data_IF_890784513201
#
_entry.id   IF_890784513201
#
_cell.length_a   1.000
_cell.length_b   1.000
_cell.length_c   1.000
_cell.angle_alpha   90.00
_cell.angle_beta   90.00
_cell.angle_gamma   90.00
#
_symmetry.space_group_name_H-M   'P 1'
#
loop_
_entity.id
_entity.type
_entity.pdbx_description
1 polymer ?
#
# COMPACT_ATOMS: atom_id res chain seq x y z
N UNK A 1 3.96 -4.29 -2.56
CA UNK A 1 3.42 -3.80 -3.01
C UNK A 1 1.79 -3.16 -2.22
N UNK A 2 1.16 -2.38 -2.15
CA UNK A 2 -0.10 -2.23 -1.28
C UNK A 2 -1.15 -1.29 -2.37
N UNK A 3 -2.38 -1.33 -2.02
CA UNK A 3 -3.03 -0.29 -2.09
C UNK A 3 -3.33 0.57 -1.33
N UNK A 4 -3.69 1.75 -1.67
CA UNK A 4 -4.35 2.69 -0.92
C UNK A 4 -5.81 2.44 0.54
N UNK A 5 -6.82 1.44 -0.30
CA UNK A 5 -7.56 1.22 0.42
C UNK A 5 -8.12 -0.36 0.45
N UNK A 6 -6.21 -0.41 1.17
CA UNK A 6 -6.74 -1.69 2.24
C UNK A 6 -7.20 -2.61 2.58
N UNK A 7 -8.49 -2.44 3.17
CA UNK A 7 -9.58 -2.59 4.02
C UNK A 7 -10.77 -2.43 3.94
N UNK A 8 -10.65 -0.90 3.06
CA UNK A 8 -12.39 -0.73 2.73
C UNK A 8 -13.30 -2.34 2.71
N UNK A 9 -12.80 -3.68 2.21
CA UNK A 9 -13.51 -4.12 2.10
C UNK A 9 -14.02 -5.26 3.04
N UNK A 10 -13.01 -4.51 4.04
CA UNK A 10 -13.17 -5.50 5.70
C UNK A 10 -14.17 -4.77 6.72
N UNK A 11 -14.82 -3.69 6.29
CA UNK A 11 -15.42 -2.76 7.77
C UNK A 11 -16.64 -2.64 6.49
N UNK A 12 -17.91 -2.48 7.37
CA UNK A 12 -19.25 -1.76 7.23
C UNK A 12 -19.16 -0.55 6.94
N UNK A 13 -18.75 0.06 6.06
CA UNK A 13 -19.34 1.55 6.21
C UNK A 13 -19.99 2.19 6.57
N UNK A 14 -21.35 1.32 6.25
CA UNK A 14 -22.60 2.31 6.52
C UNK A 14 -23.49 1.49 8.08
N UNK A 15 -22.70 0.80 8.77
CA UNK A 15 -23.17 0.55 9.88
C UNK A 15 -23.12 2.10 11.12
N UNK A 16 -23.99 1.95 12.12
CA UNK A 16 -23.93 2.64 12.91
C UNK A 16 -22.37 2.61 13.68
N UNK A 17 -21.54 3.94 13.71
CA UNK A 17 -20.58 4.12 14.60
C UNK A 17 -20.25 3.67 15.60
N UNK A 18 -19.93 2.62 15.45
CA UNK A 18 -18.75 1.60 16.87
C UNK A 18 -17.47 2.56 16.98
N UNK A 19 -17.70 3.15 17.84
CA UNK A 19 -16.32 3.88 18.68
C UNK A 19 -14.91 2.88 18.23
N UNK A 20 -14.00 3.68 17.91
CA UNK A 20 -12.54 3.02 17.20
C UNK A 20 -12.49 2.39 18.36
N UNK A 21 -12.52 2.39 19.87
CA UNK A 21 -12.45 1.72 20.70
C UNK A 21 -12.68 0.19 21.27
N UNK A 22 -14.11 0.12 20.32
CA UNK A 22 -14.64 -0.89 20.43
C UNK A 22 -14.64 -1.78 19.53
N UNK A 23 -14.20 -0.82 18.16
CA UNK A 23 -13.37 -1.95 16.82
C UNK A 23 -12.21 -2.34 17.37
N UNK A 24 -11.16 -1.70 17.78
CA UNK A 24 -10.34 -1.86 17.79
C UNK A 24 -9.99 -3.63 18.86
N UNK A 25 -10.97 -3.44 20.35
CA UNK A 25 -11.05 -4.15 21.31
C UNK A 25 -11.47 -5.09 20.66
N UNK A 26 -12.44 -5.32 20.16
CA UNK A 26 -13.25 -6.77 18.77
C UNK A 26 -12.18 -7.39 17.91
N UNK A 27 -11.50 -6.46 17.25
CA UNK A 27 -10.27 -7.24 16.10
C UNK A 27 -9.27 -7.48 16.99
N UNK A 28 -8.66 -6.94 18.28
CA UNK A 28 -7.68 -7.34 19.07
C UNK A 28 -8.23 -7.49 20.31
N UNK A 29 -8.63 -8.53 20.54
CA UNK A 29 -8.49 -9.15 22.02
C UNK A 29 -7.88 -8.70 23.05
N UNK A 30 -6.83 -8.87 22.50
CA UNK A 30 -5.38 -8.95 23.80
C UNK A 30 -5.18 -7.66 23.98
N UNK A 31 -5.77 -6.07 23.57
CA UNK A 31 -4.96 -5.18 23.88
C UNK A 31 -5.65 -5.38 25.48
N UNK A 32 -4.97 -4.66 26.13
CA UNK A 32 -5.45 -4.29 27.72
C UNK A 32 -5.85 -2.67 27.42
N UNK A 33 -6.24 -2.37 28.59
CA UNK A 33 -7.40 -0.87 29.14
C UNK A 33 -6.61 0.43 28.40
N UNK A 34 -5.13 0.55 28.62
CA UNK A 34 -4.17 1.35 27.90
C UNK A 34 -3.88 1.15 27.06
N UNK A 35 -4.07 0.26 26.48
CA UNK A 35 -3.41 0.12 24.50
C UNK A 35 -4.66 0.43 24.05
N UNK A 36 -5.81 -0.13 24.50
CA UNK A 36 -6.82 0.15 23.52
C UNK A 36 -7.13 1.57 23.55
N UNK A 37 -6.80 2.37 24.89
CA UNK A 37 -6.90 3.74 24.75
C UNK A 37 -5.88 4.26 23.86
N UNK A 38 -4.71 4.06 23.69
CA UNK A 38 -3.85 4.86 22.34
C UNK A 38 -4.29 3.86 21.20
N UNK A 39 -5.14 3.37 21.01
CA UNK A 39 -5.26 2.48 19.87
C UNK A 39 -6.33 3.63 19.18
N UNK A 40 -7.27 3.32 20.30
CA UNK A 40 -8.12 4.44 19.68
C UNK A 40 -8.16 6.06 19.96
N UNK A 41 -6.63 6.34 20.09
CA UNK A 41 -6.47 8.02 19.89
C UNK A 41 -5.56 7.93 18.51
N UNK A 42 -4.69 6.37 18.25
CA UNK A 42 -4.05 5.95 16.86
C UNK A 42 -5.28 5.87 15.96
N UNK A 43 -6.75 5.53 15.58
CA UNK A 43 -7.65 5.67 15.25
C UNK A 43 -8.21 6.93 15.03
N UNK A 44 -8.42 7.52 15.90
CA UNK A 44 -8.76 9.17 15.31
C UNK A 44 -8.03 9.82 14.85
N UNK A 45 -6.41 9.73 15.08
CA UNK A 45 -5.43 10.08 14.05
C UNK A 45 -5.32 9.30 12.67
N UNK A 46 -6.24 8.23 12.65
CA UNK A 46 -6.03 7.64 11.20
C UNK A 46 -6.84 8.69 10.51
N UNK A 47 -7.95 9.12 10.86
CA UNK A 47 -8.80 10.36 10.43
C UNK A 47 -9.93 9.69 9.33
N UNK A 48 -9.74 8.31 9.09
CA UNK A 48 -10.94 7.57 8.27
C UNK A 48 -10.97 6.07 8.72
N UNK A 49 -11.66 5.48 9.79
CA UNK A 49 -12.06 4.18 10.12
C UNK A 49 -11.46 3.03 8.36
N UNK A 50 -11.41 3.92 7.59
CA UNK A 50 -11.73 3.33 6.12
C UNK A 50 -9.83 2.96 6.11
N UNK A 51 -8.74 3.81 6.14
CA UNK A 51 -7.73 2.83 6.40
C UNK A 51 -7.05 1.56 6.92
N UNK A 52 -7.05 0.86 6.30
CA UNK A 52 -6.18 -0.62 7.31
C UNK A 52 -5.16 -0.78 7.32
N UNK A 53 -4.68 -0.11 8.28
CA UNK A 53 -3.04 -0.48 8.52
C UNK A 53 -2.73 -1.87 8.43
N UNK A 54 -3.63 -2.72 8.56
CA UNK A 54 -3.62 -3.54 8.58
C UNK A 54 -2.49 -4.76 7.42
N UNK A 55 -2.85 -4.24 6.26
CA UNK A 55 -1.86 -4.53 5.62
C UNK A 55 -0.69 -3.65 5.01
N UNK A 56 -0.80 -2.26 5.06
CA UNK A 56 0.04 -1.22 4.66
C UNK A 56 1.15 -1.74 5.59
N UNK A 57 1.19 -1.27 7.11
CA UNK A 57 1.95 -1.32 7.65
C UNK A 57 3.06 -2.75 7.82
N UNK A 58 2.23 -3.89 8.04
CA UNK A 58 2.92 -5.42 8.22
C UNK A 58 3.98 -5.21 6.59
N UNK A 59 3.35 -4.48 5.96
CA UNK A 59 4.43 -4.11 4.49
C UNK A 59 5.52 -3.89 4.71
N UNK A 60 5.53 -2.66 5.55
CA UNK A 60 6.78 -1.53 5.87
C UNK A 60 7.19 -2.38 7.04
N UNK A 61 7.17 -3.26 7.87
CA UNK A 61 7.74 -4.36 8.79
C UNK A 61 8.14 -5.46 8.10
N UNK A 62 7.80 -5.57 7.05
CA UNK A 62 8.67 -6.89 6.13
C UNK A 62 9.88 -6.34 5.40
N UNK A 63 9.52 -5.04 4.67
CA UNK A 63 10.43 -4.58 3.99
C UNK A 63 11.76 -4.15 4.63
N UNK A 64 11.84 -3.48 6.43
CA UNK A 64 12.17 -3.23 7.03
C UNK A 64 13.34 -5.10 6.97
N UNK A 65 12.83 -5.96 7.74
CA UNK A 65 13.44 -7.42 8.18
C UNK A 65 14.15 -7.50 6.75
N UNK A 66 13.61 -7.87 5.59
CA UNK A 66 14.40 -7.89 4.06
C UNK A 66 15.78 -7.37 4.28
N UNK A 67 15.56 -5.90 4.54
CA UNK A 67 16.85 -5.20 4.80
C UNK A 67 17.59 -5.77 5.68
N UNK A 68 17.41 -5.42 6.67
CA UNK A 68 17.98 -6.08 8.20
C UNK A 68 18.93 -7.22 7.42
N UNK A 69 18.63 -8.02 6.40
CA UNK A 69 19.31 -9.46 6.29
C UNK A 69 20.37 -9.20 4.50
N UNK A 70 20.27 -7.71 4.12
CA UNK A 70 21.21 -7.35 3.26
C UNK A 70 20.28 -7.83 2.03
N UNK A 71 19.04 -7.57 1.85
CA UNK A 71 18.19 -7.92 1.11
C UNK A 71 17.59 -6.32 0.00
N UNK A 72 18.06 -6.42 -1.33
CA UNK A 72 17.35 -5.40 -2.16
C UNK A 72 15.97 -5.37 -1.61
N UNK A 73 15.57 -4.01 -1.38
CA UNK A 73 14.12 -3.71 -1.01
C UNK A 73 13.34 -2.54 -2.31
N UNK A 74 11.54 -2.91 -2.55
CA UNK A 74 11.40 -1.98 -3.45
C UNK A 74 9.61 -1.64 -2.62
N UNK A 75 9.52 -0.80 -2.38
CA UNK A 75 8.06 -0.01 -2.07
C UNK A 75 7.35 0.71 -2.91
N UNK A 76 6.24 -0.41 -3.28
CA UNK A 76 5.37 0.04 -4.50
C UNK A 76 4.02 0.51 -3.62
N UNK A 77 2.98 1.53 -4.43
CA UNK A 77 1.96 1.58 -3.81
C UNK A 77 0.83 2.18 -5.23
N UNK A 78 -0.50 1.28 -4.77
CA UNK A 78 -1.17 2.35 -5.32
C UNK A 78 -1.87 3.02 -5.01
N UNK A 79 -2.13 4.30 -5.26
CA UNK A 79 -2.13 5.63 -4.20
C UNK A 79 -3.50 6.43 -4.92
N UNK A 80 -4.23 6.40 -3.88
CA UNK A 80 -5.51 7.83 -3.72
C UNK A 80 -4.36 9.05 -4.18
N UNK A 81 -3.86 9.93 -5.03
CA UNK A 81 -4.11 11.18 -4.84
C UNK A 81 -5.59 11.73 -4.11
N UNK A 82 -5.52 12.34 -3.32
CA UNK A 82 -6.85 13.03 -3.10
C UNK A 82 -7.71 13.68 -4.01
N UNK A 83 -7.38 13.64 -5.40
CA UNK A 83 -8.02 13.96 -6.40
C UNK A 83 -7.76 12.67 -7.88
N UNK A 84 -8.53 11.39 -7.63
CA UNK A 84 -9.05 10.63 -8.56
C UNK A 84 -8.22 10.11 -9.21
N UNK A 85 -8.37 8.83 -9.72
CA UNK A 85 -8.27 7.18 -9.10
C UNK A 85 -7.77 6.68 -10.13
N UNK A 86 -7.39 5.10 -9.82
CA UNK A 86 -7.36 3.88 -10.23
C UNK A 86 -8.86 3.42 -9.84
N UNK A 87 -9.99 4.27 -9.83
CA UNK A 87 -11.54 3.76 -8.91
C UNK A 87 -11.57 2.24 -8.77
N UNK A 88 -11.55 1.95 -6.95
CA UNK A 88 -11.02 2.47 -6.29
C UNK A 88 -9.62 1.61 -6.27
N UNK A 89 -9.03 1.98 -6.04
CA UNK A 89 -7.76 1.47 -5.48
C UNK A 89 -7.77 0.51 -4.10
N UNK A 90 -8.76 -0.91 -4.20
CA UNK A 90 -9.17 -1.81 -2.91
C UNK A 90 -7.89 -2.76 -3.17
N UNK A 91 -8.12 -3.42 -1.74
CA UNK A 91 -7.78 -4.80 -1.96
C UNK A 91 -8.23 -5.62 -2.80
N UNK A 92 -7.05 -6.20 -3.55
CA UNK A 92 -7.46 -7.22 -4.76
C UNK A 92 -7.04 -7.28 -6.13
N UNK A 93 -7.66 -5.08 -5.91
CA UNK A 93 -7.74 -4.11 -7.66
C UNK A 93 -6.63 -4.70 -8.11
N UNK A 94 -5.48 -4.45 -7.91
CA UNK A 94 -3.81 -4.98 -8.63
C UNK A 94 -3.59 -6.23 -9.15
N UNK A 95 -4.65 -7.04 -9.54
CA UNK A 95 -4.06 -8.92 -9.43
C UNK A 95 -4.46 -8.32 -10.55
N UNK A 96 -5.40 -7.57 -11.54
CA UNK A 96 -5.68 -7.86 -12.96
C UNK A 96 -4.27 -7.22 -13.88
N UNK A 97 -3.81 -6.48 -13.23
CA UNK A 97 -2.36 -5.84 -13.92
C UNK A 97 -0.90 -6.59 -13.25
N UNK A 98 -0.91 -8.19 -12.35
CA UNK A 98 -0.10 -8.64 -12.50
C UNK A 98 -0.64 -9.60 -13.51
N UNK A 99 -1.73 -10.12 -13.82
CA UNK A 99 -2.46 -11.67 -14.44
C UNK A 99 -3.05 -11.34 -15.40
N UNK A 100 -3.03 -10.42 -16.56
CA UNK A 100 -4.23 -10.04 -16.78
C UNK A 100 -5.25 -10.94 -17.75
N UNK A 101 -4.97 -11.82 -17.30
CA UNK A 101 -6.09 -13.05 -17.77
C UNK A 101 -6.86 -13.51 -17.34
N UNK A 102 -6.77 -12.98 -15.49
CA UNK A 102 -7.80 -13.33 -14.49
C UNK A 102 -9.10 -12.76 -14.58
N UNK A 103 -8.84 -11.43 -14.83
CA UNK A 103 -9.82 -10.55 -14.76
C UNK A 103 -9.57 -9.21 -15.66
N UNK A 104 -10.80 -8.20 -15.60
CA UNK A 104 -10.88 -7.20 -16.95
C UNK A 104 -10.07 -6.16 -16.01
N UNK A 105 -9.09 -5.83 -17.21
CA UNK A 105 -7.97 -4.18 -16.06
C UNK A 105 -8.95 -3.24 -16.23
N UNK A 106 -9.13 -2.37 -15.30
CA UNK A 106 -10.04 -1.54 -15.02
C UNK A 106 -9.52 -0.06 -15.52
N UNK A 107 -8.38 -0.23 -15.52
CA UNK A 107 -7.55 1.35 -16.42
C UNK A 107 -7.13 0.39 -17.38
N UNK A 108 -7.28 0.49 -18.92
CA UNK A 108 -6.92 0.04 -19.97
C UNK A 108 -5.97 1.52 -21.09
N UNK A 109 -4.97 1.20 -20.12
CA UNK A 109 -3.76 1.52 -20.98
C UNK A 109 -2.79 1.09 -20.94
N UNK A 110 -2.33 0.60 -22.02
CA UNK A 110 -0.67 -0.26 -22.86
C UNK A 110 0.02 0.19 -21.89
N UNK A 111 0.43 1.46 -22.04
CA UNK A 111 1.85 1.89 -21.12
C UNK A 111 1.65 1.99 -19.59
N UNK A 112 0.74 2.30 -19.04
CA UNK A 112 0.49 1.89 -17.80
C UNK A 112 0.81 0.59 -16.95
N UNK A 113 -0.18 -0.76 -17.87
CA UNK A 113 0.22 -2.17 -17.42
C UNK A 113 1.44 -2.41 -17.95
N UNK A 114 2.28 -1.99 -19.10
CA UNK A 114 3.34 -2.43 -18.84
C UNK A 114 4.37 -1.78 -17.74
N UNK A 115 4.02 -0.36 -17.39
CA UNK A 115 5.26 0.05 -16.40
C UNK A 115 4.73 -0.71 -15.17
N UNK A 116 3.49 -1.46 -15.01
CA UNK A 116 3.06 -1.79 -13.82
C UNK A 116 3.63 -3.37 -13.89
N UNK A 117 3.40 -4.33 -14.47
CA UNK A 117 3.27 -5.54 -14.89
C UNK A 117 4.76 -5.93 -14.94
N UNK A 118 5.85 -5.00 -15.76
CA UNK A 118 6.93 -5.70 -16.08
C UNK A 118 7.93 -4.94 -14.90
N UNK A 119 7.32 -3.80 -13.85
CA UNK A 119 8.64 -3.63 -12.99
C UNK A 119 8.68 -4.98 -12.20
N UNK A 120 7.48 -6.08 -12.10
CA UNK A 120 7.15 -6.95 -11.41
C UNK A 120 8.05 -8.33 -11.87
N UNK A 121 7.62 -8.07 -13.34
CA UNK A 121 8.29 -9.28 -14.14
C UNK A 121 10.13 -9.21 -14.34
N UNK A 122 10.54 -8.17 -14.38
CA UNK A 122 11.82 -7.38 -14.19
C UNK A 122 12.57 -7.90 -12.65
N UNK A 123 11.89 -7.85 -11.86
CA UNK A 123 12.58 -7.73 -10.41
C UNK A 123 12.59 -9.23 -10.55
N UNK A 124 11.52 -10.29 -10.84
CA UNK A 124 11.73 -11.29 -10.87
C UNK A 124 12.52 -12.55 -11.57
N UNK A 125 13.10 -11.58 -12.73
CA UNK A 125 14.02 -12.01 -13.62
C UNK A 125 15.46 -11.63 -13.06
N UNK A 126 15.98 -10.26 -12.86
CA UNK A 126 16.55 -9.49 -12.47
C UNK A 126 16.81 -9.24 -11.07
N UNK A 127 16.18 -9.22 -10.09
CA UNK A 127 15.91 -8.40 -8.82
C UNK A 127 16.31 -7.34 -8.83
N UNK A 128 15.69 -6.38 -9.53
CA UNK A 128 16.02 -4.90 -10.29
C UNK A 128 14.89 -4.82 -11.11
N UNK A 129 13.81 -4.51 -10.42
CA UNK A 129 12.91 -3.62 -11.46
C UNK A 129 13.37 -2.79 -12.52
N UNK A 130 14.31 -1.86 -12.33
CA UNK A 130 14.99 -1.16 -13.02
C UNK A 130 15.54 -1.48 -14.47
N UNK A 131 15.63 -3.44 -14.49
CA UNK A 131 16.22 -3.62 -15.23
C UNK A 131 15.23 -4.33 -16.37
N UNK A 132 14.70 -3.22 -17.72
CA UNK A 132 13.20 -3.04 -17.92
C UNK A 132 13.39 -4.09 -19.40
N UNK A 133 12.37 -5.36 -19.51
CA UNK A 133 12.71 -6.36 -20.54
C UNK A 133 11.45 -5.62 -21.39
N UNK A 134 11.30 -4.89 -21.71
CA UNK A 134 11.03 -3.82 -22.77
C UNK A 134 10.73 -2.39 -22.82
N UNK A 135 11.64 -1.87 -22.58
CA UNK A 135 12.18 -0.57 -22.02
C UNK A 135 11.32 0.71 -23.22
N UNK A 136 10.53 0.49 -24.15
CA UNK A 136 10.13 1.29 -25.24
C UNK A 136 8.84 1.65 -24.60
N UNK A 137 7.98 0.45 -23.93
CA UNK A 137 7.01 0.27 -23.41
C UNK A 137 6.43 1.10 -21.95
N UNK A 138 7.35 0.51 -21.41
CA UNK A 138 7.21 0.50 -19.31
C UNK A 138 8.35 2.02 -19.55
N UNK A 139 6.87 3.10 -19.16
CA UNK A 139 7.14 4.35 -18.39
C UNK A 139 7.67 4.29 -17.16
N UNK A 140 7.59 3.23 -16.66
CA UNK A 140 8.46 3.16 -14.82
C UNK A 140 9.89 3.92 -14.94
N UNK A 141 9.80 5.21 -14.38
CA UNK A 141 10.66 6.07 -13.93
C UNK A 141 11.74 4.85 -13.10
N UNK A 142 13.48 5.86 -12.70
CA UNK A 142 13.87 5.29 -11.46
C UNK A 142 13.22 4.78 -10.02
N UNK A 143 13.08 3.84 -9.96
CA UNK A 143 12.38 3.37 -8.72
C UNK A 143 13.77 2.68 -7.21
N UNK A 144 13.80 3.93 -6.51
CA UNK A 144 14.72 3.78 -5.71
C UNK A 144 14.34 2.80 -4.62
N UNK A 145 15.97 1.84 -3.89
CA UNK A 145 15.54 1.23 -3.35
C UNK A 145 15.37 1.54 -1.67
N UNK A 146 14.23 0.64 -1.04
CA UNK A 146 14.13 1.21 0.39
C UNK A 146 15.05 0.48 1.45
N UNK A 147 15.06 1.27 2.26
CA UNK A 147 14.88 2.53 2.50
C UNK A 147 15.74 3.84 2.00
N UNK A 148 16.53 3.91 1.66
CA UNK A 148 17.30 4.69 0.96
C UNK A 148 17.37 6.22 0.93
N UNK A 149 15.83 6.27 0.04
CA UNK A 149 15.52 7.37 -0.18
C UNK A 149 13.91 7.61 0.76
N UNK A 150 13.53 6.78 1.63
CA UNK A 150 12.20 6.60 2.27
C UNK A 150 11.03 6.83 0.93
N UNK A 151 11.80 6.15 -0.36
CA UNK A 151 10.60 6.42 -1.66
C UNK A 151 9.77 5.23 -1.45
N UNK A 152 8.91 5.29 -2.30
CA UNK A 152 8.01 4.25 -2.62
C UNK A 152 7.56 4.91 -3.95
N UNK A 153 7.24 3.57 -5.76
CA UNK A 153 6.70 3.89 -6.40
C UNK A 153 5.34 3.70 -6.27
N UNK A 154 4.73 4.84 -7.02
CA UNK A 154 3.59 4.90 -7.36
C UNK A 154 2.65 4.57 -8.31
N UNK A 155 1.75 3.82 -8.76
CA UNK A 155 1.32 3.02 -10.28
C UNK A 155 -0.34 3.95 -9.80
N UNK A 156 -0.64 4.45 -10.71
CA UNK A 156 -1.87 5.43 -10.44
C UNK A 156 -2.28 6.18 -11.75
N UNK A 157 -3.33 6.65 -11.92
CA UNK A 157 -3.52 7.59 -12.98
C UNK A 157 -4.81 8.87 -12.61
N UNK A 158 -4.03 10.00 -13.41
CA UNK A 158 -4.59 11.72 -13.17
C UNK A 158 -6.29 11.54 -13.04
N UNK A 159 -7.04 12.12 -12.00
CA UNK A 159 -8.38 12.59 -11.78
C UNK A 159 -8.89 12.70 -13.14
N UNK A 160 -8.29 14.05 -13.57
CA UNK A 160 -8.65 15.09 -14.85
C UNK A 160 -7.86 13.82 -16.29
N UNK A 161 -8.52 13.34 -17.21
CA UNK A 161 -8.14 12.81 -18.89
C UNK A 161 -7.81 11.67 -18.33
N UNK A 162 -7.46 10.76 -17.41
CA UNK A 162 -7.30 9.63 -16.99
C UNK A 162 -5.69 8.94 -17.59
N UNK A 163 -4.84 10.31 -17.34
CA UNK A 163 -3.24 9.70 -17.91
C UNK A 163 -2.19 8.74 -17.00
N UNK A 164 -1.69 8.55 -17.52
CA UNK A 164 -0.78 7.48 -16.48
C UNK A 164 -0.30 8.54 -15.45
N UNK A 165 0.01 8.34 -13.98
CA UNK A 165 0.53 8.94 -13.17
C UNK A 165 1.52 7.89 -12.46
N UNK A 166 2.52 7.58 -12.66
CA UNK A 166 3.60 6.58 -12.49
C UNK A 166 4.72 7.26 -11.72
N UNK A 167 4.80 7.38 -10.81
CA UNK A 167 6.47 8.21 -10.30
C UNK A 167 6.67 7.89 -8.69
N UNK A 168 7.91 8.41 -8.29
CA UNK A 168 8.68 8.30 -6.94
C UNK A 168 7.80 9.16 -6.53
N UNK A 169 7.61 8.47 -5.24
CA UNK A 169 7.36 9.62 -4.10
C UNK A 169 7.80 9.27 -2.72
N UNK A 170 8.02 10.71 -1.98
CA UNK A 170 8.47 10.18 -0.57
C UNK A 170 6.81 9.25 0.26
N UNK A 171 7.43 8.15 1.25
CA UNK A 171 6.40 7.75 1.71
C UNK A 171 5.82 8.65 2.70
N UNK A 172 4.69 9.18 2.98
CA UNK A 172 4.50 9.98 4.25
C UNK A 172 4.72 9.79 5.61
N UNK A 173 5.45 10.60 6.29
CA UNK A 173 6.43 10.79 7.59
C UNK A 173 4.99 10.25 8.22
N UNK A 174 4.02 10.71 7.93
CA UNK A 174 2.87 10.11 9.27
C UNK A 174 2.41 8.71 9.07
N UNK A 175 2.80 7.98 7.54
CA UNK A 175 2.47 6.47 7.65
C UNK A 175 3.60 6.13 8.57
N UNK A 176 4.50 6.23 8.27
CA UNK A 176 5.95 5.52 8.97
C UNK A 176 5.71 5.85 10.77
N UNK A 177 5.38 6.70 10.73
CA UNK A 177 5.06 6.56 12.35
C UNK A 177 4.25 6.14 12.87
N UNK A 178 3.27 5.98 12.39
CA UNK A 178 1.87 5.16 12.60
C UNK A 178 2.28 3.51 12.42
N UNK A 179 3.12 3.11 11.44
CA UNK A 179 3.39 2.12 11.15
C UNK A 179 4.20 1.67 12.32
N UNK A 180 5.38 2.70 12.85
CA UNK A 180 6.20 1.75 13.49
C UNK A 180 4.94 1.63 15.29
N UNK A 181 4.42 2.48 15.61
CA UNK A 181 2.98 2.90 16.28
C UNK A 181 2.52 1.20 16.41
N UNK A 182 2.43 0.68 15.25
CA UNK A 182 1.59 -0.34 15.26
C UNK A 182 2.41 -1.69 15.68
N UNK A 183 3.01 -1.36 14.97
CA UNK A 183 4.73 -2.75 15.03
C UNK A 183 5.05 -2.59 16.76
N UNK A 184 4.94 -1.52 17.23
CA UNK A 184 4.99 -1.76 19.28
C UNK A 184 4.12 -2.79 19.77
N UNK A 185 2.57 -2.99 18.70
CA UNK A 185 1.34 -3.63 19.81
C UNK A 185 1.79 -5.05 18.92
N UNK A 186 2.60 -5.09 18.19
CA UNK A 186 2.78 -7.09 17.26
C UNK A 186 2.26 -8.03 17.97
N UNK A 187 2.80 -7.46 19.36
CA UNK A 187 2.86 -9.33 19.96
C UNK A 187 1.28 -9.10 20.85
N UNK A 188 0.55 -8.04 20.66
CA UNK A 188 -0.64 -8.04 21.30
C UNK A 188 -1.67 -8.48 19.91
N UNK A 189 -1.45 -7.52 18.73
CA UNK A 189 -2.55 -7.81 17.53
C UNK A 189 -2.24 -8.67 16.47
N UNK A 190 -0.61 -9.68 16.34
CA UNK A 190 -0.25 -10.75 15.80
C UNK A 190 0.13 -10.41 14.10
N UNK A 191 0.25 -9.08 14.69
CA UNK A 191 0.53 -8.19 13.16
C UNK A 191 2.23 -7.29 13.30
#
# INVERSE_FOLDING_TARGET
MTNTNEGNLFVNQTDVFMDASTYAGQLFPKLGSKQKKRSTEAILWFGDYSQPTILICPSFYMLNAFREHGFNTFKAASTNSRSSVIPPAMHGMDISYYFPSTSPITFQNPRFSAAFSQSFLSFVISLDPHNKINPREDITPSWPMYPIADIGMVFNKTAVGNRNDVHPVQVDDGVLQRCSFRESLGALTGQ
#
